data_IF_439120200600
#
_entry.id   IF_439120200600
#
_cell.length_a   1.000
_cell.length_b   1.000
_cell.length_c   1.000
_cell.angle_alpha   90.00
_cell.angle_beta   90.00
_cell.angle_gamma   90.00
#
_symmetry.space_group_name_H-M   'P 1'
#
loop_
_entity.id
_entity.type
_entity.pdbx_description
1 polymer ?
#
# COMPACT_ATOMS: atom_id res chain seq x y z
N UNK A 1 -3.08 -12.16 -19.03
CA UNK A 1 -3.23 -10.24 -17.87
C UNK A 1 -1.91 -9.88 -18.02
N UNK A 2 -2.23 -7.94 -18.33
CA UNK A 2 -0.97 -7.58 -18.27
C UNK A 2 -1.20 -6.70 -17.24
N UNK A 3 0.02 -6.37 -16.20
CA UNK A 3 -0.03 -5.03 -15.56
C UNK A 3 0.03 -3.94 -16.39
N UNK A 4 -0.62 -2.99 -16.03
CA UNK A 4 -0.69 -1.68 -17.31
C UNK A 4 -0.01 -0.75 -17.22
N UNK A 5 1.33 -1.49 -16.71
CA UNK A 5 2.92 -0.65 -17.01
C UNK A 5 3.59 -0.80 -18.13
N UNK A 6 4.62 0.13 -18.57
CA UNK A 6 5.37 -0.14 -19.19
C UNK A 6 6.67 -1.12 -19.02
N UNK A 7 7.30 -1.34 -20.11
CA UNK A 7 8.05 -2.49 -20.42
C UNK A 7 9.02 -2.06 -19.15
N UNK A 8 9.56 -0.98 -19.10
CA UNK A 8 10.27 -0.12 -18.71
C UNK A 8 10.48 -0.02 -17.39
N UNK A 9 8.95 0.10 -16.79
CA UNK A 9 8.33 0.09 -15.18
C UNK A 9 8.60 -1.27 -14.96
N UNK A 10 8.07 -2.60 -15.76
CA UNK A 10 8.04 -3.95 -15.14
C UNK A 10 9.57 -4.25 -14.91
N UNK A 11 10.79 -4.09 -16.00
CA UNK A 11 12.23 -4.16 -15.53
C UNK A 11 12.25 -3.33 -14.61
N UNK A 12 12.37 -2.43 -13.88
CA UNK A 12 12.33 -1.61 -12.71
C UNK A 12 12.43 -2.94 -11.69
N UNK A 13 10.87 -2.91 -11.52
CA UNK A 13 10.17 -3.62 -10.41
C UNK A 13 10.85 -5.05 -10.28
N UNK A 14 11.56 -5.55 -11.55
CA UNK A 14 12.29 -6.89 -11.74
C UNK A 14 13.52 -6.79 -11.02
N UNK A 15 14.32 -5.17 -11.76
CA UNK A 15 15.68 -4.87 -10.64
C UNK A 15 15.47 -4.56 -9.26
N UNK A 16 13.90 -4.42 -8.30
CA UNK A 16 13.94 -4.03 -7.33
C UNK A 16 14.34 -2.64 -7.23
N UNK A 17 13.79 -1.48 -7.78
CA UNK A 17 14.25 -0.23 -8.12
C UNK A 17 13.61 0.45 -7.02
N UNK A 18 13.97 0.77 -5.75
CA UNK A 18 13.36 1.79 -4.85
C UNK A 18 12.34 2.43 -5.20
N UNK A 19 13.25 3.69 -6.11
CA UNK A 19 12.50 4.80 -6.86
C UNK A 19 10.99 4.63 -7.72
N UNK A 20 10.43 3.19 -7.94
CA UNK A 20 9.13 2.95 -7.87
C UNK A 20 8.17 2.56 -7.19
N UNK A 21 7.18 3.29 -7.30
CA UNK A 21 5.93 3.46 -6.75
C UNK A 21 5.44 1.48 -6.00
N UNK A 22 5.35 1.26 -4.52
CA UNK A 22 5.26 0.29 -4.21
C UNK A 22 3.93 -0.36 -4.41
N UNK A 23 3.18 0.30 -5.03
CA UNK A 23 1.76 -0.38 -5.37
C UNK A 23 1.85 -0.55 -6.33
N UNK A 24 3.12 -0.83 -7.47
CA UNK A 24 3.05 -1.21 -8.99
C UNK A 24 3.93 -2.66 -8.34
N UNK A 25 4.91 -2.72 -7.32
CA UNK A 25 5.26 -3.86 -6.70
C UNK A 25 3.78 -5.29 -6.35
N UNK A 26 3.03 -4.38 -5.71
CA UNK A 26 1.93 -5.38 -5.09
C UNK A 26 0.93 -5.58 -6.29
N UNK A 27 0.78 -4.98 -7.50
CA UNK A 27 -0.28 -5.47 -8.66
C UNK A 27 0.55 -5.96 -9.64
N UNK A 28 2.10 -6.31 -9.71
CA UNK A 28 2.54 -7.34 -10.21
C UNK A 28 2.45 -8.57 -9.33
N UNK A 29 3.00 -8.52 -8.08
CA UNK A 29 2.87 -9.75 -7.83
C UNK A 29 1.21 -10.36 -7.41
N UNK A 30 0.62 -9.32 -7.10
CA UNK A 30 -1.80 -10.25 -7.58
C UNK A 30 -1.84 -10.71 -8.84
N UNK A 31 -1.26 -9.79 -10.10
CA UNK A 31 -0.91 -10.35 -11.09
C UNK A 31 -0.66 -12.01 -11.61
N UNK A 32 0.93 -12.26 -10.96
CA UNK A 32 1.14 -13.52 -11.15
C UNK A 32 1.40 -14.22 -10.06
N UNK A 33 0.50 -13.82 -9.04
CA UNK A 33 -0.21 -14.89 -7.86
C UNK A 33 0.89 -15.23 -6.78
N UNK A 34 1.80 -13.94 -6.42
CA UNK A 34 2.71 -14.04 -5.86
C UNK A 34 1.75 -13.55 -4.34
N UNK A 35 1.72 -14.64 -2.90
CA UNK A 35 0.79 -14.18 -1.63
C UNK A 35 1.90 -13.03 -1.04
N UNK A 36 1.42 -11.97 -0.98
CA UNK A 36 1.84 -10.95 0.14
C UNK A 36 1.66 -11.34 1.29
N UNK A 37 0.71 -11.96 1.67
CA UNK A 37 -0.10 -11.74 3.21
C UNK A 37 -0.44 -13.36 3.12
N UNK A 38 -0.01 -14.11 4.72
CA UNK A 38 -0.66 -15.65 4.81
C UNK A 38 -2.10 -15.75 4.90
N UNK A 39 -2.70 -14.06 4.91
CA UNK A 39 -4.10 -14.01 5.34
C UNK A 39 -5.07 -14.19 3.79
N UNK A 40 -6.29 -15.14 4.29
CA UNK A 40 -7.02 -15.44 3.13
C UNK A 40 -7.55 -14.14 2.28
N UNK A 41 -7.88 -14.12 1.46
CA UNK A 41 -8.84 -13.27 0.73
C UNK A 41 -10.17 -12.49 1.65
N UNK A 42 -10.99 -12.89 2.23
CA UNK A 42 -12.08 -13.09 3.27
C UNK A 42 -11.45 -11.82 4.19
N UNK A 43 -10.43 -12.45 4.88
CA UNK A 43 -9.60 -12.00 6.64
C UNK A 43 -8.80 -10.64 5.77
N UNK A 44 -8.52 -10.45 4.54
CA UNK A 44 -7.86 -9.00 4.01
C UNK A 44 -9.09 -8.63 3.72
N UNK A 45 -10.21 -8.67 2.82
CA UNK A 45 -11.19 -7.66 3.14
C UNK A 45 -11.82 -7.35 4.54
N UNK A 46 -11.70 -7.79 5.17
CA UNK A 46 -12.16 -7.70 6.42
C UNK A 46 -11.61 -6.64 7.43
N UNK A 47 -10.29 -7.37 7.58
CA UNK A 47 -9.13 -6.48 7.96
C UNK A 47 -9.23 -4.96 6.97
N UNK A 48 -9.31 -4.61 5.93
CA UNK A 48 -9.71 -3.28 5.16
C UNK A 48 -10.83 -2.51 5.93
N UNK A 49 -12.01 -3.55 5.90
CA UNK A 49 -13.19 -2.60 6.78
C UNK A 49 -12.94 -2.35 7.46
N UNK A 50 -12.34 -2.78 8.37
CA UNK A 50 -12.03 -2.51 9.62
C UNK A 50 -11.23 -1.21 10.11
N UNK A 51 -10.27 -1.67 8.86
CA UNK A 51 -9.39 -0.16 8.75
C UNK A 51 -10.34 0.66 8.25
N UNK A 52 -10.75 0.50 7.59
CA UNK A 52 -11.94 1.91 6.56
C UNK A 52 -13.12 2.42 7.78
N UNK A 53 -13.57 1.93 8.89
CA UNK A 53 -14.03 2.21 9.05
C UNK A 53 -13.78 3.08 10.91
N UNK A 54 -12.55 2.42 10.93
CA UNK A 54 -11.73 3.24 11.99
C UNK A 54 -11.18 4.37 11.65
N UNK A 55 -10.80 4.73 10.22
CA UNK A 55 -10.41 5.55 9.65
C UNK A 55 -11.36 6.88 9.61
N UNK A 56 -12.77 6.49 9.56
CA UNK A 56 -13.94 7.08 9.25
C UNK A 56 -13.74 8.24 10.81
N UNK A 57 -13.48 7.37 11.90
CA UNK A 57 -13.84 8.12 13.24
C UNK A 57 -12.61 9.11 12.88
N UNK A 58 -11.74 8.98 12.26
CA UNK A 58 -10.31 10.81 12.70
C UNK A 58 -10.69 11.85 11.87
N UNK A 59 -10.56 12.72 12.46
CA UNK A 59 -10.41 14.27 12.14
C UNK A 59 -10.39 14.31 10.51
N UNK A 60 -10.93 15.11 9.67
CA UNK A 60 -10.29 14.94 8.18
C UNK A 60 -8.60 15.92 8.28
N UNK A 61 -8.40 16.60 9.42
CA UNK A 61 -7.14 17.24 9.47
C UNK A 61 -6.54 17.23 11.17
N UNK A 62 -5.90 16.90 11.24
CA UNK A 62 -4.77 16.78 12.55
C UNK A 62 -4.14 17.89 12.45
N UNK A 63 -4.05 18.84 12.98
CA UNK A 63 -2.52 19.42 13.44
C UNK A 63 -1.81 18.64 14.35
N UNK A 64 -0.49 18.84 14.51
CA UNK A 64 0.50 18.71 15.18
C UNK A 64 0.66 20.05 16.05
N UNK A 65 0.04 19.59 17.40
CA UNK A 65 0.39 20.74 18.35
C UNK A 65 1.83 21.15 18.57
N UNK A 66 1.78 22.56 18.33
CA UNK A 66 3.25 23.29 18.46
C UNK A 66 3.64 22.59 19.71
N UNK A 67 4.87 21.70 19.71
CA UNK A 67 5.50 21.25 21.11
C UNK A 67 6.51 22.60 21.03
N UNK A 68 6.58 23.51 22.04
CA UNK A 68 7.59 24.27 22.51
C UNK A 68 8.50 23.74 23.33
N UNK A 69 9.76 23.41 22.39
CA UNK A 69 10.68 22.37 23.41
C UNK A 69 11.65 23.69 23.73
N UNK A 70 11.31 24.12 24.69
CA UNK A 70 12.53 25.25 25.26
C UNK A 70 13.00 24.61 26.85
N UNK A 71 13.15 23.60 26.59
CA UNK A 71 13.85 22.71 27.83
C UNK A 71 15.44 22.79 27.56
#
# INVERSE_FOLDING_TARGET
MRAGITRVTLRRIENGDPGTDIGLYFEAATIVGVPLFSASPAELRRANHEAADRLTLLPRHAHSPRVDDDF
#
